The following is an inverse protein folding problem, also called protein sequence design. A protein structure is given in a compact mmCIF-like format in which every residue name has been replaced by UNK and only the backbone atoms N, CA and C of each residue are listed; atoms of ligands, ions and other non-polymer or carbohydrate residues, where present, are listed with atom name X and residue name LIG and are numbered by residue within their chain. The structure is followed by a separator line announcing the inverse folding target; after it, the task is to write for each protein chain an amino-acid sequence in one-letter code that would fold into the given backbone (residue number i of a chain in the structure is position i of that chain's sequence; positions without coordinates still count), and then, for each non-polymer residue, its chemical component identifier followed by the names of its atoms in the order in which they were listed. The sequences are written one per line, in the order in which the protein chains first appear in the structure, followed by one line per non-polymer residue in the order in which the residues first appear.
data_IF_562046250128
#
_entry.id   IF_562046250128
#
_cell.length_a   1.000
_cell.length_b   1.000
_cell.length_c   1.000
_cell.angle_alpha   90.00
_cell.angle_beta   90.00
_cell.angle_gamma   90.00
#
_symmetry.space_group_name_H-M   'P 1'
#
loop_
_entity.id
_entity.type
_entity.pdbx_description
1 polymer ?
#
# COMPACT_ATOMS: atom_id res chain seq x y z
N UNK A 1 23.93 -19.99 -9.14
CA UNK A 1 24.37 -19.82 -10.09
C UNK A 1 25.23 -18.32 -10.24
N UNK A 2 26.51 -17.87 -10.28
CA UNK A 2 27.13 -16.78 -10.61
C UNK A 2 26.34 -16.03 -11.73
N UNK A 3 25.94 -14.58 -11.72
CA UNK A 3 25.53 -14.15 -13.52
C UNK A 3 26.64 -13.89 -14.09
N UNK A 4 28.06 -13.98 -13.76
CA UNK A 4 29.01 -14.43 -14.57
C UNK A 4 28.81 -15.59 -15.59
N UNK A 5 28.66 -16.59 -14.66
CA UNK A 5 28.70 -17.76 -15.75
C UNK A 5 27.34 -18.18 -16.72
N UNK A 6 26.53 -16.89 -16.60
CA UNK A 6 25.26 -16.76 -17.66
C UNK A 6 25.49 -16.50 -18.71
N UNK A 7 26.18 -15.27 -18.52
CA UNK A 7 27.00 -13.99 -19.47
C UNK A 7 27.45 -14.79 -20.51
N UNK A 8 28.02 -15.99 -20.02
CA UNK A 8 29.24 -16.40 -21.18
C UNK A 8 28.03 -17.60 -22.09
N UNK A 9 26.79 -18.39 -21.08
CA UNK A 9 26.09 -18.81 -22.12
C UNK A 9 25.37 -18.22 -23.09
N UNK A 10 25.48 -18.36 -24.97
CA UNK A 10 24.60 -17.75 -25.69
C UNK A 10 22.84 -17.89 -25.21
N UNK A 11 22.01 -16.51 -25.37
CA UNK A 11 20.83 -16.60 -25.37
C UNK A 11 19.95 -17.64 -25.54
N UNK A 12 20.71 -18.65 -26.45
CA UNK A 12 19.85 -19.55 -27.24
C UNK A 12 19.74 -20.83 -25.96
N UNK A 13 20.90 -21.15 -25.39
CA UNK A 13 20.84 -21.72 -24.04
C UNK A 13 20.18 -21.88 -22.91
N UNK A 14 20.33 -20.04 -22.77
CA UNK A 14 19.74 -19.48 -21.71
C UNK A 14 17.96 -19.76 -21.75
N UNK A 15 17.57 -19.63 -22.44
CA UNK A 15 16.58 -19.35 -23.41
C UNK A 15 15.74 -20.84 -22.79
N UNK A 16 16.10 -21.45 -23.18
CA UNK A 16 15.29 -23.21 -22.74
C UNK A 16 15.75 -23.70 -21.75
N UNK A 17 16.96 -22.80 -20.57
CA UNK A 17 16.22 -22.70 -19.12
C UNK A 17 15.19 -21.85 -18.59
N UNK A 18 15.79 -20.62 -19.29
CA UNK A 18 14.34 -20.19 -18.61
C UNK A 18 13.63 -20.58 -18.68
N UNK A 19 12.96 -20.88 -19.93
CA UNK A 19 11.50 -21.63 -20.39
C UNK A 19 11.29 -22.78 -19.41
N UNK A 20 12.15 -23.86 -19.42
CA UNK A 20 12.34 -24.77 -18.35
C UNK A 20 11.66 -24.12 -16.96
N UNK A 21 12.27 -23.71 -16.64
CA UNK A 21 11.70 -23.20 -15.24
C UNK A 21 10.78 -22.35 -15.04
N UNK A 22 10.34 -21.18 -16.06
CA UNK A 22 9.14 -21.19 -16.64
C UNK A 22 7.68 -21.94 -16.51
N UNK A 23 7.85 -23.04 -17.37
CA UNK A 23 6.80 -23.57 -17.42
C UNK A 23 6.47 -24.98 -16.15
N UNK A 24 7.26 -25.20 -15.37
CA UNK A 24 7.83 -26.27 -14.17
C UNK A 24 7.22 -25.03 -12.29
N UNK A 25 6.97 -23.84 -12.67
CA UNK A 25 7.20 -22.98 -11.82
C UNK A 25 8.29 -23.27 -10.90
N UNK A 26 9.03 -23.03 -11.37
CA UNK A 26 10.46 -23.25 -10.38
C UNK A 26 11.57 -22.05 -10.91
N UNK A 27 11.13 -21.41 -11.18
CA UNK A 27 11.45 -19.96 -11.76
C UNK A 27 11.52 -19.58 -10.12
N UNK A 28 12.55 -19.09 -9.46
CA UNK A 28 12.77 -18.16 -8.16
C UNK A 28 13.25 -16.46 -8.71
N UNK A 29 13.30 -16.13 -7.63
CA UNK A 29 13.02 -14.43 -7.95
C UNK A 29 14.75 -14.37 -8.19
N UNK A 30 15.28 -14.69 -7.54
CA UNK A 30 16.91 -14.49 -8.10
C UNK A 30 17.16 -15.08 -8.83
N UNK A 31 16.84 -16.49 -9.29
CA UNK A 31 16.78 -16.78 -10.85
C UNK A 31 16.65 -15.80 -11.87
N UNK A 32 15.54 -15.57 -12.04
CA UNK A 32 14.85 -14.22 -12.67
C UNK A 32 15.56 -13.10 -12.82
N UNK A 33 16.16 -12.46 -11.47
CA UNK A 33 16.84 -11.34 -11.19
C UNK A 33 18.18 -11.88 -12.56
N UNK A 34 18.92 -13.10 -12.11
CA UNK A 34 20.11 -13.16 -12.65
C UNK A 34 20.08 -13.16 -14.50
N UNK A 35 19.05 -13.89 -14.67
CA UNK A 35 18.42 -14.04 -16.20
C UNK A 35 18.20 -12.68 -16.70
N UNK A 36 17.92 -11.73 -15.90
CA UNK A 36 17.40 -10.18 -16.15
C UNK A 36 18.67 -9.48 -16.48
N UNK A 37 19.22 -9.50 -15.60
CA UNK A 37 20.94 -8.81 -15.14
C UNK A 37 22.00 -9.40 -16.60
N UNK A 38 21.62 -10.60 -16.92
CA UNK A 38 22.66 -11.16 -17.95
C UNK A 38 22.02 -11.04 -19.35
N UNK A 39 20.29 -11.18 -19.35
CA UNK A 39 19.84 -10.54 -20.86
C UNK A 39 18.29 -9.71 -20.91
N UNK A 40 18.87 -8.21 -20.76
CA UNK A 40 17.98 -7.51 -20.06
C UNK A 40 16.82 -6.69 -21.76
N UNK A 41 17.12 -7.41 -22.90
CA UNK A 41 16.41 -7.59 -24.01
C UNK A 41 15.48 -8.37 -23.94
N UNK A 42 15.91 -9.38 -23.27
CA UNK A 42 15.10 -10.83 -23.76
C UNK A 42 13.91 -11.34 -22.86
N UNK A 43 14.33 -11.10 -21.41
CA UNK A 43 13.77 -11.52 -20.44
C UNK A 43 12.70 -10.76 -19.79
N UNK A 44 11.64 -10.97 -19.69
CA UNK A 44 10.30 -10.50 -19.37
C UNK A 44 10.23 -9.40 -18.39
N UNK A 45 10.41 -8.15 -17.95
CA UNK A 45 10.18 -6.88 -17.50
C UNK A 45 9.37 -7.11 -16.56
N UNK A 46 7.87 -8.09 -16.98
CA UNK A 46 6.65 -8.49 -15.77
C UNK A 46 6.61 -9.49 -15.37
N UNK A 47 7.18 -10.18 -14.38
CA UNK A 47 7.25 -11.25 -13.69
C UNK A 47 6.22 -11.22 -12.61
N UNK A 48 5.53 -12.86 -12.39
CA UNK A 48 4.33 -12.55 -11.34
C UNK A 48 5.13 -14.26 -10.74
N UNK A 49 4.89 -14.35 -9.66
CA UNK A 49 5.26 -14.75 -8.55
C UNK A 49 4.27 -14.94 -7.70
N UNK A 50 3.56 -16.41 -7.28
CA UNK A 50 2.38 -17.07 -6.69
C UNK A 50 3.29 -17.97 -5.22
N UNK A 51 2.67 -17.63 -4.28
CA UNK A 51 3.61 -18.01 -3.26
C UNK A 51 2.32 -18.54 -2.30
N UNK A 52 1.88 -19.83 -2.07
CA UNK A 52 1.02 -20.51 -1.69
C UNK A 52 1.46 -21.26 -0.18
N UNK A 53 0.74 -20.63 1.13
CA UNK A 53 0.71 -21.23 1.96
C UNK A 53 -0.25 -22.77 2.37
N UNK A 54 0.46 -23.69 1.94
CA UNK A 54 -0.63 -24.89 2.00
C UNK A 54 -0.63 -25.12 3.65
N UNK A 55 -1.54 -25.92 4.63
CA UNK A 55 -1.50 -26.62 5.82
C UNK A 55 -0.98 -25.78 7.13
N UNK A 56 -1.01 -24.18 7.17
CA UNK A 56 -0.60 -24.10 8.32
C UNK A 56 -2.32 -24.23 9.61
N UNK A 57 -2.74 -25.25 9.88
CA UNK A 57 -3.60 -24.98 10.63
C UNK A 57 -3.16 -24.15 12.42
N UNK A 58 -1.99 -23.88 12.42
CA UNK A 58 -1.12 -23.25 13.33
C UNK A 58 -1.55 -21.61 12.96
N UNK A 59 -1.89 -21.24 14.09
CA UNK A 59 -2.01 -19.92 14.60
C UNK A 59 -1.08 -18.68 14.27
N UNK A 60 0.16 -19.18 14.41
CA UNK A 60 1.80 -19.10 14.13
C UNK A 60 1.87 -18.66 12.67
N UNK A 61 1.49 -17.40 12.02
CA UNK A 61 1.68 -17.07 11.05
C UNK A 61 3.90 -16.22 10.94
N UNK A 62 3.98 -17.57 9.94
CA UNK A 62 5.46 -17.09 9.67
C UNK A 62 5.25 -15.74 8.91
N UNK A 63 5.32 -14.47 9.65
CA UNK A 63 5.07 -13.24 9.46
C UNK A 63 5.76 -12.91 7.67
N UNK A 64 4.32 -12.50 6.95
CA UNK A 64 4.59 -12.42 4.98
C UNK A 64 5.58 -11.37 5.11
N UNK A 65 6.42 -10.48 5.83
CA UNK A 65 8.16 -10.12 5.86
C UNK A 65 8.96 -10.97 6.10
N UNK A 66 8.95 -11.89 7.08
CA UNK A 66 9.83 -12.83 6.93
C UNK A 66 10.25 -13.66 5.60
N UNK A 67 9.03 -14.01 4.56
CA UNK A 67 8.65 -14.73 3.38
C UNK A 67 9.24 -13.56 2.98
N UNK A 68 8.65 -12.31 2.47
CA UNK A 68 8.90 -10.67 1.57
C UNK A 68 10.96 -10.50 1.57
N UNK A 69 11.44 -10.71 2.89
CA UNK A 69 12.38 -10.43 3.24
C UNK A 69 13.64 -11.05 2.39
N UNK A 70 12.92 -12.41 2.06
CA UNK A 70 14.26 -13.66 1.42
C UNK A 70 14.34 -13.03 0.29
N UNK A 71 13.42 -12.09 -0.28
CA UNK A 71 13.44 -11.63 -1.59
C UNK A 71 14.21 -10.38 -1.81
N UNK A 72 14.50 -9.77 -2.49
CA UNK A 72 15.30 -8.15 -3.06
C UNK A 72 13.83 -7.69 -2.69
N UNK A 73 13.01 -7.09 -1.65
CA UNK A 73 12.16 -6.09 -1.19
C UNK A 73 11.73 -4.62 -2.34
N UNK A 74 13.01 -4.75 -3.01
CA UNK A 74 13.79 -3.65 -3.37
C UNK A 74 13.23 -3.21 -5.10
N UNK A 75 12.99 -5.03 -5.33
CA UNK A 75 12.16 -4.75 -6.57
C UNK A 75 10.68 -5.08 -6.86
N UNK A 76 9.92 -5.45 -5.49
CA UNK A 76 8.71 -5.73 -5.63
C UNK A 76 7.32 -4.93 -5.77
N UNK A 77 6.79 -4.52 -6.62
CA UNK A 77 6.18 -3.25 -6.96
C UNK A 77 4.76 -3.52 -6.86
N UNK A 78 4.17 -4.99 -7.22
CA UNK A 78 2.59 -5.14 -7.13
C UNK A 78 2.65 -5.95 -6.05
N UNK A 79 1.94 -6.07 -5.22
CA UNK A 79 2.05 -7.06 -3.52
C UNK A 79 -0.03 -7.17 -4.05
N UNK A 80 -0.81 -8.50 -3.95
CA UNK A 80 -1.68 -9.02 -3.20
C UNK A 80 -1.68 -9.98 -2.33
N UNK A 81 -2.51 -9.86 -1.29
CA UNK A 81 -2.26 -10.55 -0.06
C UNK A 81 -3.66 -11.16 0.11
N UNK A 82 -3.61 -12.18 0.16
CA UNK A 82 -4.81 -12.91 0.12
C UNK A 82 -4.47 -13.85 1.83
N UNK A 83 -5.04 -13.27 2.99
CA UNK A 83 -4.99 -14.07 3.96
C UNK A 83 -6.71 -13.87 4.71
N UNK A 84 -6.28 -14.92 5.97
CA UNK A 84 -7.63 -14.96 6.53
C UNK A 84 -7.86 -13.92 8.25
N UNK A 85 -6.98 -13.13 8.33
CA UNK A 85 -6.56 -12.53 9.18
C UNK A 85 -5.60 -11.48 9.06
N UNK A 86 -5.88 -9.86 8.96
CA UNK A 86 -4.78 -8.54 8.88
C UNK A 86 -4.13 -8.48 10.24
N UNK A 87 -3.27 -8.50 10.77
CA UNK A 87 -3.10 -7.96 11.97
C UNK A 87 -2.24 -6.90 11.40
N UNK A 88 -2.11 -5.55 12.50
CA UNK A 88 -1.40 -4.44 12.40
C UNK A 88 0.31 -4.69 11.95
N UNK A 89 0.44 -5.73 12.56
CA UNK A 89 1.85 -5.88 12.66
C UNK A 89 2.24 -6.77 10.86
N UNK A 90 1.49 -7.11 10.07
CA UNK A 90 1.32 -7.60 8.81
C UNK A 90 1.51 -6.35 8.05
N UNK A 91 0.75 -5.27 8.44
CA UNK A 91 0.60 -3.95 7.44
C UNK A 91 2.14 -3.41 7.99
N UNK A 92 2.85 -2.87 9.31
CA UNK A 92 3.72 -2.38 9.77
C UNK A 92 4.88 -2.79 9.22
N UNK A 93 5.04 -4.78 9.16
CA UNK A 93 6.29 -4.85 7.80
C UNK A 93 6.12 -4.85 6.26
N UNK A 94 5.20 -4.71 5.57
CA UNK A 94 4.82 -4.13 4.46
C UNK A 94 5.04 -2.76 4.28
N UNK A 95 5.15 -1.89 5.07
CA UNK A 95 6.42 -0.39 5.19
C UNK A 95 7.92 -0.58 4.74
N UNK A 96 8.33 -1.90 5.15
CA UNK A 96 9.61 -1.88 4.94
C UNK A 96 9.78 -2.25 3.14
N UNK A 97 9.02 -2.46 2.17
CA UNK A 97 8.77 -2.52 0.95
C UNK A 97 8.36 -0.84 0.34
N UNK A 98 10.02 -0.33 0.22
CA UNK A 98 9.63 1.29 -0.57
C UNK A 98 9.07 1.17 -1.40
N UNK A 99 9.54 0.42 -2.31
CA UNK A 99 8.89 0.08 -3.90
C UNK A 99 7.61 -0.34 -3.88
N UNK A 100 6.77 -0.53 -3.33
CA UNK A 100 5.25 -0.92 -3.34
C UNK A 100 4.52 0.29 -4.10
N UNK A 101 3.69 0.05 -5.14
CA UNK A 101 3.14 0.73 -5.79
C UNK A 101 1.75 0.76 -5.81
N UNK A 102 1.36 -0.72 -5.91
CA UNK A 102 0.15 -1.37 -5.65
C UNK A 102 -0.21 -2.68 -4.28
N UNK A 103 -1.11 -2.37 -3.42
CA UNK A 103 -1.61 -3.19 -2.31
C UNK A 103 -2.62 -3.99 -2.53
N UNK A 104 -2.92 -4.59 -2.78
CA UNK A 104 -4.08 -5.76 -2.94
C UNK A 104 -4.40 -6.54 -1.52
N UNK A 105 -5.20 -6.12 -1.02
CA UNK A 105 -5.39 -6.92 0.41
C UNK A 105 -7.04 -7.80 0.02
N UNK A 106 -6.88 -8.94 -0.07
CA UNK A 106 -8.20 -9.66 0.28
C UNK A 106 -8.50 -10.59 0.98
N UNK A 107 -9.38 -10.41 1.69
CA UNK A 107 -9.79 -11.27 3.18
C UNK A 107 -10.38 -13.11 2.55
N UNK A 108 -9.59 -13.82 2.95
CA UNK A 108 -9.50 -14.99 2.83
C UNK A 108 -10.69 -15.55 3.35
N UNK A 109 -11.22 -15.26 4.47
CA UNK A 109 -12.26 -16.00 5.25
C UNK A 109 -13.54 -16.32 3.94
N UNK A 110 -14.19 -17.50 4.04
CA UNK A 110 -15.35 -17.76 3.44
C UNK A 110 -16.33 -16.80 3.98
N UNK A 111 -17.40 -16.17 2.75
CA UNK A 111 -18.29 -15.08 3.35
C UNK A 111 -19.49 -15.48 4.52
N UNK A 112 -19.63 -16.52 5.38
CA UNK A 112 -20.47 -17.32 5.96
C UNK A 112 -20.08 -17.02 7.64
N UNK A 113 -18.76 -16.43 7.77
CA UNK A 113 -18.21 -16.26 9.28
C UNK A 113 -18.04 -15.07 9.21
N UNK A 114 -19.52 -14.58 9.99
CA UNK A 114 -20.00 -13.01 10.57
C UNK A 114 -18.74 -12.87 12.02
N UNK A 115 -17.77 -13.63 12.09
CA UNK A 115 -17.49 -13.19 13.51
C UNK A 115 -16.28 -12.11 13.47
N UNK A 116 -17.00 -10.64 13.80
CA UNK A 116 -17.01 -10.16 15.24
C UNK A 116 -15.10 -9.76 15.36
N UNK A 117 -14.36 -10.12 14.51
CA UNK A 117 -12.96 -10.01 14.27
C UNK A 117 -12.49 -8.33 14.07
N UNK A 118 -11.89 -7.54 14.82
CA UNK A 118 -11.91 -6.40 15.34
C UNK A 118 -12.08 -5.84 13.80
N UNK A 119 -12.59 -4.47 13.77
CA UNK A 119 -12.83 -3.77 12.48
C UNK A 119 -11.28 -3.45 11.77
N UNK A 120 -10.95 -3.78 11.00
CA UNK A 120 -10.00 -3.78 9.81
C UNK A 120 -9.79 -2.22 9.92
N UNK A 121 -10.88 -1.72 9.69
CA UNK A 121 -10.65 0.04 9.75
C UNK A 121 -9.98 0.72 10.53
N UNK A 122 -10.06 0.22 11.76
CA UNK A 122 -8.62 0.49 13.23
C UNK A 122 -7.53 -0.19 12.78
N UNK A 123 -7.23 -1.23 12.39
CA UNK A 123 -6.04 -1.74 11.68
C UNK A 123 -5.57 -0.78 10.93
N UNK A 124 -6.36 -0.15 9.55
CA UNK A 124 -5.87 0.42 8.74
C UNK A 124 -5.52 1.65 9.12
N UNK A 125 -6.14 2.41 9.91
CA UNK A 125 -6.23 3.60 10.74
C UNK A 125 -4.84 3.63 11.31
N UNK A 126 -4.86 2.83 12.02
CA UNK A 126 -3.20 2.65 12.97
C UNK A 126 -1.78 2.68 11.96
N UNK A 127 -2.13 1.79 10.88
CA UNK A 127 -1.36 1.59 9.52
C UNK A 127 -1.03 3.16 8.84
N UNK A 128 -2.47 3.51 8.71
CA UNK A 128 -2.05 4.96 7.86
C UNK A 128 -1.33 5.99 9.08
N UNK A 129 -1.70 5.92 10.38
CA UNK A 129 -0.69 6.86 11.21
C UNK A 129 0.59 6.22 11.30
N UNK A 130 1.30 5.18 11.69
CA UNK A 130 2.28 4.96 10.84
C UNK A 130 3.38 4.63 9.83
N UNK A 131 3.09 4.97 8.74
CA UNK A 131 3.04 5.35 7.37
C UNK A 131 3.38 6.91 7.56
N UNK A 132 2.72 7.50 7.77
CA UNK A 132 2.53 9.49 7.93
C UNK A 132 3.98 9.44 8.78
N UNK A 133 4.15 8.77 10.51
CA UNK A 133 5.12 9.12 11.11
C UNK A 133 6.41 8.59 10.59
N UNK A 134 6.59 7.30 9.93
CA UNK A 134 7.57 7.02 9.34
C UNK A 134 8.45 7.53 7.86
N UNK A 135 7.02 8.47 7.06
CA UNK A 135 7.39 8.61 6.14
C UNK A 135 7.60 7.25 4.64
N UNK A 136 6.87 6.28 4.86
CA UNK A 136 6.99 4.94 4.30
C UNK A 136 6.13 5.12 3.16
N UNK A 137 6.40 3.93 2.44
CA UNK A 137 5.39 3.43 1.12
C UNK A 137 5.43 5.05 0.32
N UNK A 138 6.11 5.97 0.00
CA UNK A 138 6.00 7.10 -0.81
C UNK A 138 5.65 6.64 -1.84
N UNK A 139 5.60 5.48 -2.73
CA UNK A 139 5.43 5.12 -4.13
C UNK A 139 4.06 4.20 -4.08
N UNK A 140 2.99 3.99 -3.13
CA UNK A 140 2.11 3.32 -2.85
C UNK A 140 0.86 4.49 -3.43
N UNK A 141 0.47 4.25 -4.77
CA UNK A 141 -0.78 4.83 -5.49
C UNK A 141 -2.02 3.75 -5.23
N UNK A 142 -2.12 2.62 -5.04
CA UNK A 142 -3.24 1.96 -5.29
C UNK A 142 -3.54 1.04 -4.36
N UNK A 143 -4.59 1.26 -3.45
CA UNK A 143 -5.01 0.18 -2.43
C UNK A 143 -6.17 -0.45 -2.90
N UNK A 144 -6.31 -1.79 -3.31
CA UNK A 144 -7.73 -2.33 -3.07
C UNK A 144 -8.04 -3.62 -2.13
N UNK A 145 -9.03 -3.06 -1.30
CA UNK A 145 -9.45 -3.38 -0.09
C UNK A 145 -10.66 -4.51 -0.35
N UNK A 146 -10.72 -5.97 -0.32
CA UNK A 146 -11.96 -6.78 -1.03
C UNK A 146 -11.88 -7.70 0.02
N UNK A 147 -13.20 -7.77 0.60
CA UNK A 147 -14.00 -8.48 1.26
C UNK A 147 -14.08 -8.28 2.84
N UNK A 148 -14.17 -6.64 3.04
CA UNK A 148 -14.31 -6.04 3.88
C UNK A 148 -14.84 -5.02 3.90
N UNK A 149 -15.40 -5.14 5.43
CA UNK A 149 -17.01 -4.11 6.05
C UNK A 149 -16.40 -2.90 6.56
N UNK A 150 -15.97 -1.78 6.17
CA UNK A 150 -15.97 -0.53 6.64
C UNK A 150 -16.79 0.49 6.86
N UNK A 151 -17.57 0.60 8.12
CA UNK A 151 -18.01 1.42 8.79
C UNK A 151 -18.13 2.73 8.90
N UNK A 152 -16.96 2.94 9.44
CA UNK A 152 -16.73 4.66 9.55
C UNK A 152 -15.94 5.08 8.59
N UNK A 153 -15.99 5.34 7.38
CA UNK A 153 -15.25 5.75 6.14
C UNK A 153 -14.53 7.19 6.27
N UNK A 154 -14.85 8.15 7.43
CA UNK A 154 -14.72 9.22 7.75
C UNK A 154 -13.04 9.38 8.39
N UNK A 155 -12.83 8.49 9.51
CA UNK A 155 -11.60 8.02 10.01
C UNK A 155 -10.85 7.11 9.44
N UNK A 156 -11.22 6.07 8.31
CA UNK A 156 -10.60 5.37 7.04
C UNK A 156 -9.65 6.50 6.64
N UNK A 157 -10.55 7.45 5.24
CA UNK A 157 -9.69 8.20 4.45
C UNK A 157 -9.19 8.84 5.11
N UNK A 158 -9.29 9.47 6.58
CA UNK A 158 -8.79 10.74 7.12
C UNK A 158 -7.12 10.19 7.22
N UNK A 159 -7.36 8.73 7.78
CA UNK A 159 -5.85 7.47 8.15
C UNK A 159 -4.82 7.80 6.65
N UNK A 160 -5.66 7.75 6.03
CA UNK A 160 -5.47 7.09 4.38
C UNK A 160 -4.45 8.39 4.14
N UNK A 161 -4.70 9.34 3.96
CA UNK A 161 -4.39 10.75 4.01
C UNK A 161 -3.03 10.95 4.13
N UNK A 162 -2.31 10.50 5.09
CA UNK A 162 -1.05 10.19 5.54
C UNK A 162 -0.18 9.64 4.74
N UNK A 163 -0.65 8.38 3.66
CA UNK A 163 0.12 8.02 2.21
C UNK A 163 0.51 9.33 1.54
N UNK A 164 1.38 9.59 1.37
CA UNK A 164 2.09 10.79 0.47
C UNK A 164 1.77 10.60 -0.98
N UNK A 165 1.79 9.23 -1.63
CA UNK A 165 1.16 9.07 -3.32
C UNK A 165 0.14 8.16 -3.53
N UNK A 166 -0.55 7.78 -2.39
CA UNK A 166 -1.89 7.17 -2.63
C UNK A 166 -3.17 8.07 -3.30
N UNK A 167 -3.19 7.22 -4.20
CA UNK A 167 -4.83 8.23 -4.70
C UNK A 167 -5.64 7.84 -5.58
N UNK A 168 -5.63 6.31 -5.54
CA UNK A 168 -6.61 5.21 -5.74
C UNK A 168 -7.18 4.06 -5.09
N UNK A 169 -8.29 4.05 -4.14
CA UNK A 169 -8.44 3.12 -3.42
C UNK A 169 -10.05 2.28 -4.08
N UNK A 170 -9.73 1.40 -3.73
CA UNK A 170 -11.05 0.16 -4.32
C UNK A 170 -11.60 -0.16 -2.56
N UNK A 171 -12.75 -0.35 -2.86
CA UNK A 171 -13.57 -1.06 -1.46
C UNK A 171 -14.30 -2.11 -2.37
N UNK A 172 -14.45 -3.54 -1.89
CA UNK A 172 -15.33 -4.39 -2.13
C UNK A 172 -15.69 -4.95 -0.68
N UNK A 173 -16.55 -5.10 -0.53
CA UNK A 173 -17.36 -4.85 0.92
C UNK A 173 -19.27 -4.93 0.35
N UNK A 174 -20.06 -5.74 1.83
CA UNK A 174 -21.44 -6.38 1.41
C UNK A 174 -21.97 -4.28 1.90
N UNK A 175 -21.30 -3.88 2.94
CA UNK A 175 -22.12 -2.87 3.81
C UNK A 175 -21.35 -1.82 3.22
N UNK A 176 -20.80 -1.34 2.37
CA UNK A 176 -20.92 -0.14 1.72
C UNK A 176 -21.99 1.19 2.02
N UNK A 177 -22.13 1.73 3.11
CA UNK A 177 -23.17 2.97 3.10
C UNK A 177 -22.41 4.00 2.25
N UNK A 178 -22.80 3.80 0.96
CA UNK A 178 -22.36 5.36 0.14
C UNK A 178 -23.49 6.47 0.84
N UNK A 179 -23.12 7.29 1.84
CA UNK A 179 -24.03 7.68 2.70
C UNK A 179 -23.99 9.26 1.20
N UNK A 180 -25.03 9.83 1.17
CA UNK A 180 -25.14 10.91 -0.04
C UNK A 180 -24.28 11.77 0.65
N UNK A 181 -23.01 11.83 1.03
CA UNK A 181 -22.19 13.12 1.64
C UNK A 181 -21.01 12.65 0.44
N UNK A 182 -20.66 13.14 -0.81
CA UNK A 182 -19.86 12.95 -1.94
C UNK A 182 -17.78 13.32 -1.83
N UNK A 183 -17.81 13.81 -0.09
CA UNK A 183 -16.60 14.00 0.08
C UNK A 183 -16.31 13.74 1.46
N UNK A 184 -15.11 13.03 1.40
CA UNK A 184 -14.20 12.35 2.60
C UNK A 184 -12.81 12.86 2.81
N UNK A 185 -13.01 14.24 3.08
CA UNK A 185 -12.18 14.63 3.23
C UNK A 185 -11.48 15.34 1.80
N UNK A 186 -9.97 14.69 1.60
CA UNK A 186 -9.94 14.93 -0.07
C UNK A 186 -10.06 13.74 -0.94
N UNK A 187 -11.10 13.11 -0.56
CA UNK A 187 -11.00 11.87 -1.18
C UNK A 187 -12.75 11.96 -1.35
N UNK A 188 -12.55 11.15 -2.83
CA UNK A 188 -14.10 11.70 -3.62
C UNK A 188 -14.31 10.55 -4.46
N UNK A 189 -15.77 9.82 -4.82
CA UNK A 189 -16.32 9.15 -5.35
C UNK A 189 -16.20 9.21 -6.83
N UNK A 190 -16.35 10.60 -7.05
CA UNK A 190 -16.14 11.08 -8.77
C UNK A 190 -14.76 10.73 -9.22
N UNK A 191 -14.57 9.62 -9.88
CA UNK A 191 -13.69 9.33 -10.61
C UNK A 191 -13.43 10.66 -11.38
N UNK A 192 -11.86 10.61 -11.62
CA UNK A 192 -11.97 12.17 -12.89
C UNK A 192 -12.26 11.54 -14.15
N UNK A 193 -13.15 12.07 -14.85
CA UNK A 193 -13.01 12.06 -16.44
C UNK A 193 -11.41 11.54 -17.06
N UNK A 194 -11.57 10.34 -17.15
CA UNK A 194 -10.27 10.21 -18.14
C UNK A 194 -10.42 10.66 -19.38
N UNK A 195 -9.03 11.46 -19.38
CA UNK A 195 -8.64 12.30 -20.77
C UNK A 195 -9.08 11.18 -22.20
N UNK A 196 -8.74 10.15 -22.10
CA UNK A 196 -8.65 9.30 -23.26
C UNK A 196 -10.16 8.60 -22.83
N UNK A 197 -10.95 8.26 -23.88
CA UNK A 197 -12.34 7.48 -23.31
C UNK A 197 -12.19 6.11 -23.82
N UNK A 198 -11.27 5.64 -24.63
CA UNK A 198 -10.82 4.41 -24.57
C UNK A 198 -10.28 3.26 -23.92
N UNK A 199 -9.96 4.19 -22.28
CA UNK A 199 -9.57 3.62 -21.36
C UNK A 199 -10.60 3.01 -20.72
N UNK A 200 -10.48 1.60 -19.74
CA UNK A 200 -11.37 0.68 -19.33
C UNK A 200 -11.09 2.14 -17.60
N UNK A 201 -12.43 2.23 -17.33
CA UNK A 201 -12.23 2.44 -15.89
C UNK A 201 -11.69 1.77 -14.85
N UNK A 202 -11.51 1.58 -13.64
CA UNK A 202 -10.85 1.22 -12.56
C UNK A 202 -11.81 -0.23 -12.16
N UNK A 203 -13.03 0.34 -12.35
CA UNK A 203 -14.31 -0.25 -12.33
C UNK A 203 -14.01 -1.84 -13.12
N UNK A 204 -13.95 -1.46 -14.78
CA UNK A 204 -14.02 -2.32 -15.42
C UNK A 204 -12.37 -2.96 -15.40
N UNK A 205 -11.51 -2.47 -15.33
CA UNK A 205 -10.29 -3.21 -14.97
C UNK A 205 -10.77 -4.29 -14.24
N UNK A 206 -11.19 -4.08 -12.75
CA UNK A 206 -11.18 -4.71 -12.17
C UNK A 206 -11.90 -5.87 -11.92
N UNK A 207 -13.12 -5.91 -12.45
CA UNK A 207 -14.11 -6.59 -13.05
C UNK A 207 -14.32 -7.49 -13.82
N UNK A 208 -13.31 -7.25 -15.16
CA UNK A 208 -12.35 -8.18 -15.93
C UNK A 208 -12.30 -9.79 -15.81
N UNK A 209 -13.06 -10.62 -16.27
CA UNK A 209 -12.71 -11.71 -15.57
C UNK A 209 -11.21 -12.21 -16.92
N UNK A 210 -10.95 -11.73 -18.05
CA UNK A 210 -10.22 -12.24 -19.09
C UNK A 210 -8.41 -11.78 -18.49
N UNK A 211 -8.47 -11.41 -17.49
CA UNK A 211 -7.37 -10.92 -17.14
C UNK A 211 -6.46 -11.12 -15.58
N UNK A 212 -5.66 -11.67 -15.17
CA UNK A 212 -4.84 -12.20 -14.45
C UNK A 212 -4.85 -10.55 -13.17
N UNK A 213 -4.69 -11.03 -12.07
CA UNK A 213 -4.80 -10.08 -11.06
C UNK A 213 -3.20 -9.20 -11.01
N UNK A 214 -2.39 -9.87 -11.88
CA UNK A 214 -0.83 -8.86 -11.78
C UNK A 214 -1.31 -7.89 -12.87
N UNK A 215 -2.29 -8.38 -13.86
CA UNK A 215 -2.34 -7.64 -14.91
C UNK A 215 -3.55 -6.59 -15.04
N UNK A 216 -4.57 -6.73 -13.64
CA UNK A 216 -5.17 -5.68 -13.34
C UNK A 216 -4.42 -4.91 -12.19
N UNK A 217 -3.69 -5.08 -11.63
CA UNK A 217 -2.77 -3.93 -10.35
C UNK A 217 -1.99 -3.15 -11.79
N UNK A 218 -1.47 -3.65 -12.66
CA UNK A 218 -0.75 -2.61 -13.54
C UNK A 218 -1.68 -2.17 -14.47
N UNK A 219 -3.11 -2.02 -14.56
CA UNK A 219 -3.65 -1.45 -15.55
C UNK A 219 -4.04 0.17 -14.13
N UNK A 220 -4.39 -0.92 -13.17
CA UNK A 220 -4.94 -0.09 -11.96
C UNK A 220 -3.57 1.01 -11.75
N UNK A 221 -2.80 0.68 -11.98
CA UNK A 221 -1.56 1.62 -11.22
C UNK A 221 -1.32 2.52 -12.61
N UNK A 222 -1.16 2.49 -13.75
CA UNK A 222 -1.29 3.21 -14.81
C UNK A 222 -2.59 3.76 -14.84
N UNK A 223 -3.76 3.79 -14.71
CA UNK A 223 -5.01 4.30 -14.63
C UNK A 223 -5.03 6.23 -13.29
N UNK A 224 -4.17 5.33 -12.15
CA UNK A 224 -3.70 6.15 -10.92
C UNK A 224 -2.86 7.03 -11.53
N UNK A 225 -1.90 6.89 -12.30
CA UNK A 225 -0.80 7.89 -13.02
C UNK A 225 -1.23 8.73 -13.64
N UNK A 226 -2.43 8.20 -14.85
CA UNK A 226 -3.00 9.34 -15.29
C UNK A 226 -3.96 10.43 -14.69
N UNK A 227 -4.81 9.98 -13.75
CA UNK A 227 -5.60 10.82 -12.75
C UNK A 227 -4.69 11.93 -12.25
N UNK A 228 -3.45 11.59 -11.45
CA UNK A 228 -2.44 12.18 -11.16
C UNK A 228 -1.01 12.18 -11.41
N UNK A 229 -0.77 12.89 -12.36
CA UNK A 229 0.27 12.91 -13.04
C UNK A 229 1.59 13.59 -11.52
N UNK A 230 2.40 12.74 -11.53
CA UNK A 230 3.08 13.45 -10.53
C UNK A 230 4.80 13.44 -11.75
N UNK A 231 5.36 14.22 -11.64
CA UNK A 231 6.77 14.67 -11.92
C UNK A 231 8.27 13.65 -11.59
N UNK A 232 7.21 12.07 -12.28
CA UNK A 232 8.16 11.11 -11.72
C UNK A 232 9.32 11.17 -12.96
N UNK A 233 10.59 11.97 -12.61
CA UNK A 233 11.82 12.13 -13.31
C UNK A 233 12.15 11.00 -14.02
N UNK A 234 11.83 11.12 -15.58
CA UNK A 234 12.14 9.78 -16.57
C UNK A 234 10.86 8.70 -16.18
N UNK A 235 9.88 8.47 -17.20
CA UNK A 235 9.36 7.24 -17.20
C UNK A 235 10.68 5.84 -17.48
N UNK A 236 10.90 5.92 -17.02
CA UNK A 236 11.96 4.41 -16.82
C UNK A 236 11.45 3.15 -16.99
N UNK A 237 11.46 2.04 -17.69
CA UNK A 237 10.89 1.38 -17.55
C UNK A 237 10.81 0.93 -16.31
N UNK A 238 9.53 0.40 -15.67
CA UNK A 238 9.39 0.03 -14.38
C UNK A 238 9.50 -1.63 -14.14
N UNK A 239 10.53 -1.99 -14.09
CA UNK A 239 10.61 -3.31 -13.93
C UNK A 239 9.92 -3.41 -12.76
N UNK A 240 8.77 -4.81 -13.08
CA UNK A 240 7.95 -4.50 -12.19
C UNK A 240 7.23 -6.28 -12.00
N UNK A 241 7.87 -6.01 -10.67
CA UNK A 241 7.31 -7.68 -9.93
C UNK A 241 6.46 -7.68 -9.54
N UNK A 242 5.13 -8.81 -9.74
CA UNK A 242 3.81 -8.60 -8.97
C UNK A 242 3.78 -10.44 -8.12
N UNK A 243 3.46 -10.14 -7.03
CA UNK A 243 3.30 -10.84 -5.86
C UNK A 243 2.29 -11.43 -5.66
N UNK A 244 1.84 -12.55 -5.62
CA UNK A 244 0.22 -13.11 -4.89
C UNK A 244 0.36 -14.38 -4.10
N UNK A 245 0.41 -13.59 -2.89
CA UNK A 245 0.69 -14.16 -1.61
C UNK A 245 -0.81 -14.63 -1.39
N UNK A 246 -1.33 -16.15 -0.99
CA UNK A 246 -2.19 -16.66 -0.76
C UNK A 246 -2.30 -17.40 0.20
N UNK A 247 -2.84 -17.64 0.98
CA UNK A 247 -3.29 -18.53 2.25
C UNK A 247 -4.47 -19.39 2.12
N UNK A 248 -5.65 -19.32 1.36
CA UNK A 248 -7.19 -19.65 0.86
C UNK A 248 -6.61 -20.09 -0.54
N UNK A 249 -7.74 -20.95 -0.91
CA UNK A 249 -7.95 -21.69 -2.41
C UNK A 249 -9.23 -20.92 -2.78
N UNK A 250 -9.75 -20.59 -1.80
CA UNK A 250 -11.09 -19.81 -1.95
C UNK A 250 -11.40 -18.81 -2.73
N UNK A 251 -11.79 -18.48 -3.97
CA UNK A 251 -12.18 -17.24 -4.58
C UNK A 251 -12.71 -16.75 -3.29
N UNK A 252 -12.33 -15.21 -3.03
CA UNK A 252 -13.16 -14.34 -2.29
C UNK A 252 -14.00 -13.79 -3.23
N UNK A 253 -15.33 -14.42 -2.65
CA UNK A 253 -16.80 -13.15 -3.92
C UNK A 253 -16.54 -11.81 -3.77
N UNK A 254 -16.96 -11.52 -5.22
CA UNK A 254 -17.24 -10.02 -5.57
C UNK A 254 -18.27 -9.36 -5.41
N UNK A 255 -18.63 -8.58 -4.78
CA UNK A 255 -20.14 -7.92 -4.84
C UNK A 255 -19.87 -7.09 -6.05
N UNK A 256 -19.20 -5.78 -5.54
CA UNK A 256 -19.03 -4.56 -6.17
C UNK A 256 -18.02 -3.96 -5.38
N UNK A 257 -17.12 -3.04 -6.19
CA UNK A 257 -16.07 -2.59 -5.90
C UNK A 257 -16.83 -0.87 -6.01
N UNK A 258 -16.21 0.04 -4.80
CA UNK A 258 -16.56 1.40 -4.84
C UNK A 258 -15.24 1.94 -5.08
N UNK A 259 -14.73 2.86 -6.43
CA UNK A 259 -13.66 3.60 -5.91
C UNK A 259 -13.76 4.99 -5.68
N UNK A 260 -12.54 5.31 -4.85
CA UNK A 260 -12.52 6.19 -4.33
C UNK A 260 -11.32 6.85 -4.73
N UNK A 261 -11.35 8.53 -5.48
CA UNK A 261 -9.84 9.28 -6.19
C UNK A 261 -9.52 10.31 -4.81
N UNK A 262 -8.25 10.26 -5.02
CA UNK A 262 -7.85 12.13 -4.36
C UNK A 262 -6.73 12.57 -4.84
N UNK A 263 -7.10 13.51 -5.45
CA UNK A 263 -6.07 14.75 -6.47
C UNK A 263 -4.84 14.94 -5.01
N UNK A 264 -3.52 14.23 -5.57
CA UNK A 264 -2.58 14.91 -4.99
C UNK A 264 -2.35 16.16 -5.17
N UNK A 265 -2.32 17.07 -4.57
CA UNK A 265 -1.85 18.49 -4.63
C UNK A 265 0.01 18.49 -4.14
N UNK A 266 0.45 19.28 -5.42
CA UNK A 266 1.61 19.11 -5.72
C UNK A 266 2.22 19.93 -4.94
N UNK A 267 3.01 19.73 -3.80
CA UNK A 267 3.29 20.34 -2.35
C UNK A 267 3.83 22.03 -2.31
N UNK A 268 3.58 22.61 -3.50
CA UNK A 268 4.25 23.83 -3.88
C UNK A 268 3.46 24.76 -2.86
N UNK A 269 2.38 24.56 -2.20
CA UNK A 269 1.61 25.60 -1.49
C UNK A 269 1.99 25.60 0.28
N UNK A 270 2.54 25.01 0.19
CA UNK A 270 3.30 24.43 1.54
C UNK A 270 4.66 25.59 1.90
N UNK A 271 3.99 26.99 1.63
CA UNK A 271 4.47 28.30 2.74
C UNK A 271 3.25 29.24 2.29
N UNK A 272 2.64 29.30 2.49
CA UNK A 272 1.50 30.53 3.12
C UNK A 272 2.02 30.12 4.80
N UNK A 273 3.13 30.99 4.51
CA UNK A 273 3.45 31.75 5.89
C UNK A 273 2.51 32.43 6.73
N UNK A 274 1.76 31.99 7.66
CA UNK A 274 0.67 33.10 8.48
C UNK A 274 0.86 34.37 8.44
N UNK A 275 0.47 35.28 8.25
CA UNK A 275 0.32 36.93 8.31
C UNK A 275 0.24 36.67 9.91
N UNK A 276 0.82 37.12 10.30
CA UNK A 276 0.43 37.45 11.68
C UNK A 276 0.12 39.50 11.08
N UNK A 277 -0.63 39.86 10.82
CA UNK A 277 -1.25 40.75 10.72
C UNK A 277 -1.33 41.30 11.74
N UNK A 278 -0.61 42.17 12.59
CA UNK A 278 -0.93 42.90 13.76
C UNK A 278 -2.04 43.71 13.45
N UNK A 279 -3.20 43.48 13.92
CA UNK A 279 -4.14 44.47 14.03
C UNK A 279 -4.11 45.26 15.87
N UNK A 280 -3.17 45.90 15.78
CA UNK A 280 -3.38 46.87 16.86
C UNK A 280 -4.41 47.84 16.56
N UNK A 281 -5.39 47.72 17.57
CA UNK A 281 -6.46 48.79 17.70
C UNK A 281 -7.47 48.48 18.87
N UNK A 282 -6.72 49.23 20.10
CA UNK A 282 -7.18 49.82 20.91
C UNK A 282 -8.51 49.11 21.26
N UNK A 283 -8.14 48.14 22.74
CA UNK A 283 -9.40 48.80 23.92
C UNK A 283 -8.64 48.81 25.12
N UNK A 284 -8.19 50.32 25.56
CA UNK A 284 -8.19 50.42 27.09
C UNK A 284 -9.10 50.09 28.17
N UNK A 285 -8.59 49.64 28.79
CA UNK A 285 -9.49 49.80 30.49
C UNK A 285 -11.03 48.71 30.59
N UNK A 286 -10.71 47.86 31.61
CA UNK A 286 -10.89 47.84 32.93
C UNK A 286 -10.26 47.19 33.94
N UNK A 287 -9.45 46.96 35.02
CA UNK A 287 -9.25 46.46 36.31
C UNK A 287 -9.09 44.87 36.31
N UNK A 288 -7.73 44.94 36.65
CA UNK A 288 -7.27 44.61 37.74
C UNK A 288 -7.70 42.56 38.82
N UNK A 289 -6.84 42.09 39.23
CA UNK A 289 -6.64 41.66 40.26
C UNK A 289 -5.41 40.47 40.18
N UNK A 290 -4.69 41.04 41.03
CA UNK A 290 -2.87 40.13 40.96
C UNK A 290 -3.53 39.05 41.46
N UNK A 291 -2.77 38.12 40.59
CA UNK A 291 -2.68 36.75 41.95
C UNK A 291 -0.64 36.80 41.55
N UNK A 292 -0.05 36.26 42.89
CA UNK A 292 1.17 36.48 42.47
C UNK A 292 2.05 34.64 43.04
N UNK A 293 2.67 34.50 42.12
CA UNK A 293 3.67 33.77 42.90
C UNK A 293 3.40 32.54 43.65
N UNK A 294 4.10 31.47 42.69
CA UNK A 294 4.53 30.09 43.50
C UNK A 294 5.69 29.32 42.45
N UNK A 295 7.04 29.57 41.82
CA UNK A 295 8.20 28.57 41.28
C UNK A 295 8.48 27.78 42.50
N UNK A 296 8.63 26.53 42.41
CA UNK A 296 9.27 25.24 43.04
C UNK A 296 8.63 24.16 42.64
N UNK A 297 9.00 23.01 42.38
CA UNK A 297 10.20 22.42 42.75
C UNK A 297 11.09 21.55 41.44
N UNK A 298 12.39 21.68 40.79
CA UNK A 298 13.00 20.62 39.98
C UNK A 298 13.75 20.21 41.63
N UNK A 299 12.50 18.37 41.02
CA UNK A 299 13.52 17.90 41.89
C UNK A 299 13.81 16.69 40.49
N UNK A 300 15.27 16.60 41.01
CA UNK A 300 15.95 15.63 39.46
C UNK A 300 15.90 14.41 40.04
N UNK A 301 15.04 13.47 39.17
CA UNK A 301 15.49 12.16 38.84
C UNK A 301 16.99 11.19 39.07
N UNK A 302 17.66 11.67 38.65
CA UNK A 302 19.67 11.49 39.04
C UNK A 302 19.59 10.22 40.48
N UNK A 303 18.72 9.30 40.29
CA UNK A 303 18.66 8.07 41.49
C UNK A 303 18.40 7.22 41.24
N UNK A 304 18.23 6.43 40.32
CA UNK A 304 17.81 4.95 39.82
C UNK A 304 18.90 4.05 39.41
N UNK A 305 20.02 4.50 39.64
CA UNK A 305 20.94 3.22 39.04
C UNK A 305 22.23 3.15 40.00
N UNK A 306 21.93 1.98 40.52
CA UNK A 306 22.39 1.78 41.88
C UNK A 306 22.45 -0.19 42.54
N UNK A 307 22.86 -1.28 41.57
CA UNK A 307 22.83 -1.85 42.89
C UNK A 307 22.54 -3.07 43.23
N UNK A 308 22.17 -4.23 42.16
CA UNK A 308 22.38 -5.28 42.54
C UNK A 308 22.03 -6.33 41.56
N UNK A 309 23.93 -6.93 41.96
CA UNK A 309 24.18 -8.21 43.04
C UNK A 309 22.92 -9.19 42.47
#
# INVERSE_FOLDING_TARGET
MEPGALQWLGWWYASRLYSHLKSNDTLTFHAWNTFRNAYPEEVDQHVTFRVQEQDLESTQFVSVVDRLSRLDVSLLTFLCVRIRSLSIDHLVALTKIQTLAVLVVENGTSAHQHTMDRPLAETLRDWGRSVGESDTLKKLRVLVLSGYDIHQMNGFFKSLSSFPALNLIGIDGLFIQSGAGNFWGDWTNHLPKCPNPTKASPDAIWETTATTTASKMRQLYKCSLEMAPLELGEAAEIRSIAMIYSQSYESVPRCHTEWFYRELRDGRDARMKRSQRADHQDRRETQSKKLKVRNKNKVGMDSLLGTFM
#
